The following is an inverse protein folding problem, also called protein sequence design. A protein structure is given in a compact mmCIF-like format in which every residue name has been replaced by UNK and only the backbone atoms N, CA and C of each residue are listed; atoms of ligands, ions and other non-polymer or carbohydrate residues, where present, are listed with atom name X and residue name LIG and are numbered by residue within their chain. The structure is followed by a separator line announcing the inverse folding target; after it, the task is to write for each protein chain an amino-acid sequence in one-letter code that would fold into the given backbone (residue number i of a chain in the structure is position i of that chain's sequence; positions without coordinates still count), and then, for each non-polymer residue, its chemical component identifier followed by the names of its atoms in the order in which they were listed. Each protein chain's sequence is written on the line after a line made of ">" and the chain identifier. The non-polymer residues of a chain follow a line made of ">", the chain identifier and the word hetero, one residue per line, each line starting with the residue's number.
data_IF_698346159061
#
_entry.id   IF_698346159061
#
_cell.length_a   1.000
_cell.length_b   1.000
_cell.length_c   1.000
_cell.angle_alpha   90.00
_cell.angle_beta   90.00
_cell.angle_gamma   90.00
#
_symmetry.space_group_name_H-M   'P 1'
#
loop_
_entity.id
_entity.type
_entity.pdbx_description
1 polymer ?
#
# COMPACT_ATOMS: atom_id res chain seq x y z
N UNK A 1 -0.99 10.01 -16.43
CA UNK A 1 -1.25 11.04 -15.98
C UNK A 1 0.21 12.04 -15.92
N UNK A 2 1.46 11.73 -16.39
CA UNK A 2 2.56 12.91 -16.87
C UNK A 2 2.46 13.60 -17.98
N UNK A 3 2.08 14.99 -17.47
CA UNK A 3 2.29 16.11 -18.16
C UNK A 3 0.88 17.26 -18.27
N UNK A 4 -0.20 16.61 -16.85
CA UNK A 4 -1.28 17.51 -17.07
C UNK A 4 -1.14 18.61 -15.72
N UNK A 5 -1.25 19.48 -15.59
CA UNK A 5 -1.19 20.60 -14.69
C UNK A 5 -1.87 19.81 -13.53
N UNK A 6 -1.33 20.68 -12.37
CA UNK A 6 -2.10 19.89 -10.89
C UNK A 6 -3.79 20.63 -11.10
N UNK A 7 -4.61 19.62 -10.62
CA UNK A 7 -5.97 20.09 -10.43
C UNK A 7 -6.47 20.32 -9.15
N UNK A 8 -7.90 20.91 -9.10
CA UNK A 8 -8.47 20.69 -7.54
C UNK A 8 -8.75 19.21 -7.17
N UNK A 9 -8.76 19.00 -6.36
CA UNK A 9 -8.81 18.05 -5.57
C UNK A 9 -7.51 16.56 -5.71
N UNK A 10 -6.79 17.08 -6.11
CA UNK A 10 -5.57 16.22 -6.40
C UNK A 10 -4.43 16.35 -5.11
N UNK A 11 -4.17 14.96 -4.43
CA UNK A 11 -3.03 14.86 -3.87
C UNK A 11 -1.87 15.63 -4.42
N UNK A 12 -0.92 16.39 -3.85
CA UNK A 12 0.21 16.63 -4.18
C UNK A 12 1.56 16.69 -2.56
N UNK A 13 2.58 16.28 -3.45
CA UNK A 13 3.78 16.30 -2.38
C UNK A 13 4.95 17.60 -2.09
N UNK A 14 4.41 18.18 -1.30
CA UNK A 14 5.19 19.43 -1.36
C UNK A 14 6.59 18.87 -0.77
N UNK A 15 7.77 18.99 -1.26
CA UNK A 15 9.64 18.80 -1.13
C UNK A 15 9.92 20.11 -0.43
N UNK A 16 10.32 20.47 0.82
CA UNK A 16 11.09 21.74 1.11
C UNK A 16 12.51 21.41 0.94
N UNK A 17 13.48 22.54 1.33
CA UNK A 17 14.95 22.73 0.54
C UNK A 17 15.44 21.67 1.74
N UNK A 18 14.60 21.28 2.75
CA UNK A 18 16.01 20.60 3.68
C UNK A 18 15.43 18.75 3.27
N UNK A 19 14.81 19.09 2.60
CA UNK A 19 13.79 17.13 1.72
C UNK A 19 12.57 17.21 2.58
N UNK A 20 12.11 17.66 3.69
CA UNK A 20 10.57 17.48 3.95
C UNK A 20 9.89 17.37 2.79
N UNK A 21 8.77 16.18 3.33
CA UNK A 21 7.47 15.55 2.58
C UNK A 21 6.50 16.37 3.23
N UNK A 22 5.75 17.55 2.63
CA UNK A 22 3.77 17.42 3.41
C UNK A 22 2.92 16.84 2.17
N UNK A 23 2.08 15.87 2.52
CA UNK A 23 1.28 15.77 1.07
C UNK A 23 -0.26 16.75 1.89
N UNK A 24 -0.51 17.59 0.73
CA UNK A 24 -1.33 17.84 0.81
C UNK A 24 -2.63 18.33 -0.50
N UNK A 25 -3.95 18.15 0.07
CA UNK A 25 -5.13 18.14 -0.44
C UNK A 25 -5.25 19.38 -1.27
N UNK A 26 -5.12 19.88 -2.47
CA UNK A 26 -5.56 20.90 -3.63
C UNK A 26 -6.74 21.67 -3.40
N UNK A 27 -7.31 22.64 -2.63
CA UNK A 27 -8.40 23.47 -2.99
C UNK A 27 -8.38 24.76 -3.40
N UNK A 28 -9.39 25.30 -4.65
CA UNK A 28 -9.07 26.75 -4.48
C UNK A 28 -9.40 27.68 -3.90
N UNK A 29 -8.55 28.29 -3.70
CA UNK A 29 -9.13 29.57 -2.57
C UNK A 29 -8.14 28.71 -1.27
N UNK A 30 -7.53 27.68 -1.20
CA UNK A 30 -6.91 26.82 0.34
C UNK A 30 -5.82 27.56 0.24
N UNK A 31 -5.06 27.11 1.70
CA UNK A 31 -3.88 27.75 2.20
C UNK A 31 -3.39 26.42 2.87
N UNK A 32 -2.38 26.26 2.68
CA UNK A 32 -1.05 24.93 3.34
C UNK A 32 -0.65 26.14 4.76
N UNK A 33 -0.22 25.40 5.56
CA UNK A 33 0.24 26.38 7.14
C UNK A 33 1.49 25.11 6.85
N UNK A 34 2.71 25.58 7.06
CA UNK A 34 3.76 25.23 7.82
C UNK A 34 4.38 25.92 8.34
N UNK A 35 5.68 25.59 8.72
CA UNK A 35 6.64 26.21 9.62
C UNK A 35 7.78 27.06 9.19
N UNK A 36 7.34 26.98 7.13
CA UNK A 36 8.10 28.35 6.43
C UNK A 36 6.99 29.04 6.05
N UNK A 37 6.20 29.40 6.46
CA UNK A 37 4.68 30.41 6.57
C UNK A 37 3.67 29.53 5.11
N UNK A 38 2.91 30.53 4.64
CA UNK A 38 1.94 30.14 4.15
C UNK A 38 2.00 30.16 2.82
N UNK A 39 1.55 28.79 2.13
CA UNK A 39 1.56 28.89 0.70
C UNK A 39 0.18 28.56 -0.03
N UNK A 40 -0.45 29.68 -0.52
CA UNK A 40 -2.04 29.58 -1.15
C UNK A 40 -2.18 28.36 -2.40
N UNK A 41 -2.85 27.61 -2.17
CA UNK A 41 -2.86 26.65 -3.35
C UNK A 41 -3.11 26.86 -4.42
N UNK A 42 -3.50 28.12 -4.78
CA UNK A 42 -3.61 28.41 -6.01
C UNK A 42 -2.59 28.72 -7.17
N UNK A 43 -1.18 29.17 -6.26
CA UNK A 43 0.53 28.68 -6.67
C UNK A 43 0.36 27.52 -7.39
N UNK A 44 -0.03 26.09 -6.61
CA UNK A 44 0.21 25.10 -7.58
C UNK A 44 -0.62 24.74 -8.33
N UNK A 45 -2.17 25.31 -8.40
CA UNK A 45 -3.08 24.47 -9.34
C UNK A 45 -2.69 25.14 -10.96
N UNK A 46 -2.99 24.80 -11.58
CA UNK A 46 -2.61 24.74 -12.79
C UNK A 46 -1.62 25.15 -13.54
N UNK A 47 -0.15 24.48 -12.25
CA UNK A 47 1.02 24.14 -12.87
C UNK A 47 1.48 23.42 -12.76
N UNK A 48 2.77 22.86 -13.69
CA UNK A 48 3.23 21.31 -14.00
C UNK A 48 3.97 20.55 -12.93
N UNK A 49 4.16 19.34 -12.96
CA UNK A 49 4.36 18.90 -11.77
C UNK A 49 6.14 19.28 -11.82
N UNK A 50 7.15 19.23 -10.84
CA UNK A 50 8.20 19.95 -10.69
C UNK A 50 8.62 21.02 -10.22
N UNK A 51 7.26 21.69 -10.56
CA UNK A 51 7.25 23.61 -10.44
C UNK A 51 7.58 24.03 -8.93
N UNK A 52 8.85 24.95 -8.61
CA UNK A 52 9.05 25.26 -7.68
C UNK A 52 7.94 26.56 -7.30
N UNK A 53 7.69 26.46 -6.02
CA UNK A 53 6.11 27.67 -5.86
C UNK A 53 6.70 28.45 -4.62
N UNK A 54 6.59 29.53 -3.67
CA UNK A 54 7.48 30.18 -2.74
C UNK A 54 5.93 30.45 -2.14
N UNK A 55 6.19 30.21 -0.66
CA UNK A 55 5.93 30.39 0.42
C UNK A 55 5.48 32.04 0.91
N UNK A 56 4.84 32.81 1.46
CA UNK A 56 4.44 34.15 2.05
C UNK A 56 6.02 34.21 2.87
N UNK A 57 6.79 33.56 3.29
CA UNK A 57 7.96 33.81 3.76
C UNK A 57 9.13 33.55 2.38
N UNK A 58 9.00 33.49 1.36
CA UNK A 58 9.93 33.13 0.47
C UNK A 58 10.30 31.72 0.56
N UNK A 59 10.12 30.98 1.37
CA UNK A 59 10.66 29.31 1.24
C UNK A 59 10.05 28.30 -0.02
N UNK A 60 11.26 28.40 -0.83
CA UNK A 60 10.79 27.32 -1.59
C UNK A 60 10.36 26.28 -1.31
N UNK A 61 9.07 25.70 -2.54
CA UNK A 61 8.71 24.50 -2.64
C UNK A 61 8.61 23.34 -3.81
N UNK A 62 9.09 22.63 -3.55
CA UNK A 62 8.72 21.67 -5.35
C UNK A 62 7.72 20.89 -4.84
N UNK A 63 6.78 20.63 -6.08
CA UNK A 63 5.14 20.15 -6.27
C UNK A 63 5.62 19.17 -7.27
N UNK A 64 5.22 18.07 -6.23
CA UNK A 64 5.12 16.44 -7.30
C UNK A 64 4.22 15.65 -6.95
N UNK A 65 3.67 14.94 -7.67
CA UNK A 65 2.46 13.65 -7.43
C UNK A 65 3.20 13.09 -6.41
N UNK A 66 2.15 12.39 -5.61
CA UNK A 66 2.55 11.66 -4.39
C UNK A 66 3.13 10.07 -5.34
N UNK A 67 4.16 9.53 -5.33
CA UNK A 67 4.40 8.18 -4.99
C UNK A 67 3.64 7.24 -4.56
N UNK A 68 3.48 6.16 -4.97
CA UNK A 68 2.81 5.46 -3.71
C UNK A 68 3.42 5.11 -2.21
N UNK A 69 4.43 5.01 -2.39
CA UNK A 69 5.38 4.99 -1.06
C UNK A 69 4.93 6.73 0.04
N UNK A 70 5.02 7.60 -1.02
CA UNK A 70 5.37 8.87 -0.42
C UNK A 70 3.49 8.89 0.20
N UNK A 71 2.44 8.34 -0.41
CA UNK A 71 1.59 8.62 0.14
C UNK A 71 0.84 7.25 0.98
N UNK A 72 1.40 6.40 0.79
CA UNK A 72 0.94 4.93 2.19
C UNK A 72 1.60 5.80 3.34
N UNK A 73 2.97 5.99 3.73
CA UNK A 73 3.03 6.87 4.56
C UNK A 73 2.44 8.52 5.06
N UNK A 74 1.98 8.67 4.57
CA UNK A 74 1.32 9.89 5.00
C UNK A 74 -0.64 9.94 4.93
N UNK A 75 -0.77 8.96 4.50
CA UNK A 75 -2.46 8.61 4.27
C UNK A 75 -3.34 8.39 5.16
N UNK A 76 -4.66 8.66 5.51
CA UNK A 76 -5.64 8.46 6.37
C UNK A 76 -5.32 7.18 6.98
N UNK A 77 -5.35 6.83 7.95
CA UNK A 77 -4.56 5.63 9.38
C UNK A 77 -6.13 5.49 9.73
N UNK A 78 -6.30 4.44 9.84
CA UNK A 78 -7.01 3.55 10.73
C UNK A 78 -6.57 2.65 11.81
N UNK A 79 -5.80 1.58 10.91
CA UNK A 79 -5.11 0.64 11.65
C UNK A 79 -3.69 1.06 11.03
N UNK A 80 -2.85 0.06 11.80
CA UNK A 80 -0.66 -0.08 11.43
C UNK A 80 -0.91 -0.36 9.97
N UNK A 81 -0.14 0.30 9.13
CA UNK A 81 -0.53 0.08 7.73
C UNK A 81 1.36 -0.80 7.63
N UNK A 82 1.09 -1.86 6.09
CA UNK A 82 2.30 -2.80 6.01
C UNK A 82 3.10 -1.24 5.47
N UNK A 83 4.64 -0.97 5.41
CA UNK A 83 5.44 -0.20 5.12
C UNK A 83 5.59 -0.50 3.54
N UNK A 84 6.01 0.69 2.63
CA UNK A 84 6.68 0.54 1.14
C UNK A 84 7.66 -0.25 1.29
N UNK A 85 8.64 -0.37 2.09
CA UNK A 85 10.02 -1.56 2.04
C UNK A 85 9.49 -2.86 1.52
N UNK A 86 8.29 -3.07 2.77
CA UNK A 86 7.63 -4.74 2.36
C UNK A 86 6.99 -5.03 1.25
N UNK A 87 5.64 -3.76 0.80
CA UNK A 87 5.02 -3.67 -0.26
C UNK A 87 5.66 -4.34 -1.64
N UNK A 88 7.18 -4.18 -2.15
CA UNK A 88 7.56 -4.06 -3.20
C UNK A 88 8.14 -5.72 -3.04
N UNK A 89 8.29 -6.23 -1.95
CA UNK A 89 9.06 -7.83 -1.60
C UNK A 89 7.62 -8.59 -1.81
N UNK A 90 6.45 -7.88 -1.16
CA UNK A 90 5.47 -8.57 -1.12
C UNK A 90 4.83 -9.05 -2.52
N UNK A 91 4.62 -8.11 -3.58
CA UNK A 91 4.16 -7.97 -5.07
C UNK A 91 5.18 -9.16 -5.86
N UNK A 92 6.26 -9.09 -5.37
CA UNK A 92 7.55 -9.98 -6.50
C UNK A 92 7.15 -10.96 -5.81
N UNK A 93 7.31 -11.76 -4.06
CA UNK A 93 7.29 -12.84 -3.68
C UNK A 93 5.75 -13.68 -4.26
N UNK A 94 4.91 -12.55 -3.74
CA UNK A 94 3.41 -12.95 -4.06
C UNK A 94 3.10 -13.29 -5.81
N UNK A 95 4.15 -13.12 -6.55
CA UNK A 95 4.35 -13.14 -8.32
C UNK A 95 2.68 -12.20 -8.52
N UNK A 96 2.84 -10.88 -8.03
CA UNK A 96 1.19 -10.04 -8.47
C UNK A 96 1.93 -9.76 -9.99
N UNK A 97 0.93 -9.37 -10.83
CA UNK A 97 1.38 -9.32 -12.11
C UNK A 97 -0.17 -8.90 -12.54
N UNK A 98 0.52 -8.06 -13.78
CA UNK A 98 -0.65 -7.60 -14.77
C UNK A 98 -2.25 -8.07 -14.85
N UNK A 99 -3.34 -7.71 -14.86
CA UNK A 99 -4.23 -9.11 -15.32
C UNK A 99 -4.70 -9.68 -14.03
N UNK A 100 -4.02 -9.81 -12.92
CA UNK A 100 -4.11 -10.95 -11.95
C UNK A 100 -5.02 -10.96 -11.06
N UNK A 101 -6.29 -12.27 -10.96
CA UNK A 101 -7.04 -12.12 -9.83
C UNK A 101 -6.41 -12.05 -8.43
N UNK A 102 -6.61 -11.44 -7.43
CA UNK A 102 -6.24 -11.42 -5.87
C UNK A 102 -7.54 -11.05 -4.91
N UNK A 103 -7.26 -11.73 -4.18
CA UNK A 103 -8.10 -11.79 -3.02
C UNK A 103 -7.45 -11.21 -2.12
N UNK A 104 -7.26 -10.23 -1.25
CA UNK A 104 -7.24 -9.73 0.09
C UNK A 104 -7.91 -9.82 1.11
N UNK A 105 -7.39 -9.74 2.72
CA UNK A 105 -8.08 -9.79 3.97
C UNK A 105 -7.33 -8.87 4.90
N UNK A 106 -8.13 -8.37 5.39
CA UNK A 106 -7.39 -7.28 6.47
C UNK A 106 -6.99 -5.88 5.69
N UNK A 107 -8.43 -5.14 4.76
CA UNK A 107 -8.12 -4.31 4.43
C UNK A 107 -7.13 -3.24 4.83
N UNK A 108 -8.02 -2.92 6.15
CA UNK A 108 -7.23 -1.50 7.31
C UNK A 108 -7.36 0.00 6.42
N UNK A 109 -5.96 0.44 6.34
CA UNK A 109 -6.26 1.69 6.19
C UNK A 109 -5.84 1.39 3.59
N UNK A 110 -5.90 0.36 3.73
CA UNK A 110 -5.67 0.03 2.21
C UNK A 110 -4.25 0.21 1.95
N UNK A 111 -3.20 0.10 2.47
CA UNK A 111 -2.25 0.37 1.96
C UNK A 111 -1.70 -0.92 1.10
N UNK A 112 -1.93 -1.92 1.40
CA UNK A 112 -1.52 -3.40 0.08
C UNK A 112 -2.56 -2.60 -0.46
N UNK A 113 -3.66 -3.29 -0.74
CA UNK A 113 -4.91 -2.55 -1.22
C UNK A 113 -4.53 -1.84 -2.95
N UNK A 114 -3.97 -0.79 -1.92
CA UNK A 114 -3.69 0.49 -3.21
C UNK A 114 -2.35 0.23 -4.57
N UNK A 115 -0.88 -0.78 -3.56
CA UNK A 115 -0.46 -1.32 -4.32
C UNK A 115 -0.90 -2.30 -5.12
N UNK A 116 -1.53 -3.44 -4.40
CA UNK A 116 -2.69 -4.84 -5.83
C UNK A 116 -2.91 -3.72 -7.05
N UNK A 117 -3.78 -3.03 -6.46
CA UNK A 117 -4.60 -2.44 -7.60
C UNK A 117 -3.78 -1.57 -8.72
N UNK A 118 -2.62 -0.90 -8.88
CA UNK A 118 -2.04 -0.73 -9.53
C UNK A 118 -0.46 -1.70 -9.88
N UNK A 119 -0.25 -3.14 -9.45
CA UNK A 119 0.22 -3.75 -9.52
C UNK A 119 -0.72 -4.89 -11.15
N UNK A 120 -2.09 -4.89 -10.49
CA UNK A 120 -2.81 -5.88 -11.85
C UNK A 120 -3.73 -5.19 -12.29
N UNK A 121 -3.18 -3.70 -12.43
CA UNK A 121 -4.25 -3.12 -13.57
C UNK A 121 -5.18 -3.20 -13.82
N UNK A 122 -5.95 -2.64 -15.13
CA UNK A 122 -7.30 -2.59 -15.24
C UNK A 122 -8.04 -3.50 -15.63
N UNK A 123 -7.48 -4.67 -16.31
CA UNK A 123 -7.55 -6.10 -16.88
C UNK A 123 -7.16 -6.97 -15.37
N UNK A 124 -6.85 -6.74 -14.70
CA UNK A 124 -7.13 -7.60 -13.16
C UNK A 124 -8.16 -7.37 -12.43
N UNK A 125 -8.81 -8.17 -11.11
CA UNK A 125 -9.28 -7.35 -10.00
C UNK A 125 -8.92 -7.97 -8.51
N UNK A 126 -8.95 -6.96 -7.74
CA UNK A 126 -8.75 -7.10 -6.82
C UNK A 126 -10.15 -7.21 -5.65
N UNK A 127 -10.19 -8.45 -5.11
CA UNK A 127 -11.21 -8.29 -4.09
C UNK A 127 -10.81 -8.21 -2.61
N UNK A 128 -10.79 -7.46 -1.85
CA UNK A 128 -10.33 -7.02 -0.53
C UNK A 128 -11.94 -6.93 0.74
N UNK A 129 -11.21 -7.95 1.60
CA UNK A 129 -12.28 -7.83 2.95
C UNK A 129 -11.79 -7.51 3.91
N UNK A 130 -12.49 -6.66 4.68
CA UNK A 130 -12.60 -6.01 5.94
C UNK A 130 -13.54 -5.60 6.73
N UNK A 131 -13.50 -6.66 7.86
CA UNK A 131 -14.79 -6.68 9.16
C UNK A 131 -15.14 -5.29 10.03
N UNK A 132 -14.56 -4.69 9.88
CA UNK A 132 -14.70 -3.60 10.41
C UNK A 132 -14.99 -2.37 9.40
N UNK A 133 -16.29 -1.95 9.21
CA UNK A 133 -16.72 -0.93 8.23
C UNK A 133 -15.59 0.48 7.90
N UNK A 134 -15.21 0.65 9.41
CA UNK A 134 -15.14 2.15 9.40
C UNK A 134 -13.31 2.06 8.95
N UNK A 135 -12.79 1.12 8.71
CA UNK A 135 -11.90 0.50 8.12
C UNK A 135 -11.76 0.42 6.70
N UNK A 136 -12.97 0.26 6.10
CA UNK A 136 -13.04 0.37 4.70
C UNK A 136 -13.14 1.12 4.37
N UNK A 137 -14.26 2.46 4.75
CA UNK A 137 -14.50 3.68 4.36
C UNK A 137 -13.05 4.16 4.14
N UNK A 138 -12.48 4.22 5.13
CA UNK A 138 -10.32 4.61 5.22
C UNK A 138 -9.89 4.17 4.08
N UNK A 139 -10.04 2.81 4.05
CA UNK A 139 -9.55 2.35 2.34
C UNK A 139 -9.90 2.69 1.38
N UNK A 140 -11.53 2.94 0.91
CA UNK A 140 -12.20 3.66 0.07
C UNK A 140 -11.86 5.18 -0.30
N UNK A 141 -11.57 6.09 0.93
CA UNK A 141 -11.33 7.49 0.87
C UNK A 141 -9.62 7.41 0.06
N UNK A 142 -9.10 6.31 1.03
CA UNK A 142 -7.77 6.65 0.50
C UNK A 142 -7.48 6.40 -1.05
N UNK A 143 -8.26 5.36 -1.36
CA UNK A 143 -8.31 4.74 -3.21
C UNK A 143 -8.71 5.41 -3.88
N UNK A 144 -9.96 6.72 -3.50
CA UNK A 144 -10.45 7.66 -3.99
C UNK A 144 -8.99 8.83 -4.23
N UNK A 145 -8.21 9.37 -3.01
CA UNK A 145 -7.64 10.02 -2.55
C UNK A 145 -6.19 9.95 -3.69
N UNK A 146 -5.70 8.66 -4.03
CA UNK A 146 -4.58 7.99 -5.00
C UNK A 146 -4.65 8.44 -6.45
N UNK A 147 -5.60 7.44 -6.53
CA UNK A 147 -6.36 7.00 -7.96
C UNK A 147 -7.41 8.52 -8.47
N UNK A 148 -7.67 9.17 -7.48
CA UNK A 148 -8.70 10.03 -8.16
C UNK A 148 -9.81 9.82 -8.47
N UNK A 149 -10.36 8.24 -8.44
CA UNK A 149 -11.60 7.78 -8.21
C UNK A 149 -11.09 6.62 -7.55
N UNK A 150 -12.22 5.83 -7.29
CA UNK A 150 -12.34 4.29 -6.73
C UNK A 150 -11.80 3.34 -7.95
N UNK A 151 -10.69 2.64 -8.16
CA UNK A 151 -10.67 1.51 -9.79
C UNK A 151 -11.87 1.01 -10.15
N UNK A 152 -12.49 0.79 -10.61
CA UNK A 152 -13.08 -0.33 -11.25
C UNK A 152 -12.72 -1.55 -10.92
N UNK A 153 -11.54 -2.13 -11.10
CA UNK A 153 -11.12 -3.27 -10.44
C UNK A 153 -10.58 -3.84 -9.10
N UNK A 154 -11.35 -2.26 -8.33
CA UNK A 154 -11.26 -2.92 -6.98
C UNK A 154 -12.77 -3.03 -6.42
N UNK A 155 -12.64 -4.21 -5.44
CA UNK A 155 -14.17 -4.54 -4.71
C UNK A 155 -13.43 -4.37 -3.88
N UNK A 156 -14.65 -3.50 -2.76
CA UNK A 156 -14.16 -3.74 -1.11
C UNK A 156 -15.29 -4.19 -0.55
N UNK A 157 -15.15 -4.98 -0.16
CA UNK A 157 -16.55 -6.12 0.82
C UNK A 157 -16.22 -5.97 2.44
N UNK A 158 -17.35 -5.69 3.27
CA UNK A 158 -17.45 -5.77 4.35
C UNK A 158 -17.82 -6.94 4.64
N UNK A 159 -17.11 -7.93 5.47
CA UNK A 159 -17.47 -8.79 5.90
C UNK A 159 -16.00 -9.97 6.27
N UNK A 160 -16.35 -11.19 6.61
CA UNK A 160 -15.34 -11.62 7.01
C UNK A 160 -14.94 -12.86 5.82
N UNK A 161 -13.86 -12.58 5.15
CA UNK A 161 -13.03 -13.20 4.32
C UNK A 161 -13.72 -14.74 4.00
N UNK A 162 -14.24 -15.99 5.24
CA UNK A 162 -14.90 -16.68 4.98
C UNK A 162 -15.72 -16.95 4.12
N UNK A 163 -16.41 -15.70 3.98
CA UNK A 163 -17.71 -15.32 2.79
C UNK A 163 -17.02 -16.22 1.38
N UNK A 164 -15.92 -16.28 1.23
CA UNK A 164 -15.53 -15.66 -0.06
C UNK A 164 -15.85 -17.51 -0.93
N UNK A 165 -15.61 -18.24 -0.06
CA UNK A 165 -15.43 -19.10 -0.22
C UNK A 165 -17.34 -20.21 -1.02
N UNK A 166 -18.17 -18.87 -0.36
CA UNK A 166 -19.81 -19.42 -1.25
C UNK A 166 -20.06 -18.65 -2.13
N UNK A 167 -18.91 -17.91 -2.99
CA UNK A 167 -18.93 -16.87 -3.93
C UNK A 167 -19.03 -17.45 -5.00
N UNK A 168 -18.36 -18.74 -5.36
CA UNK A 168 -17.89 -19.26 -6.37
C UNK A 168 -16.86 -18.71 -7.28
N UNK A 169 -16.37 -17.48 -6.74
CA UNK A 169 -14.92 -16.77 -7.08
C UNK A 169 -13.96 -17.58 -7.19
N UNK A 170 -13.00 -17.73 -7.92
CA UNK A 170 -11.36 -18.05 -8.02
C UNK A 170 -10.15 -17.05 -8.18
N UNK A 171 -9.34 -17.05 -7.65
CA UNK A 171 -8.34 -16.59 -7.28
C UNK A 171 -6.80 -16.94 -7.81
N UNK A 172 -5.91 -16.47 -8.13
CA UNK A 172 -4.24 -16.77 -8.58
C UNK A 172 -3.50 -16.58 -7.41
N UNK A 173 -3.98 -15.68 -6.85
CA UNK A 173 -3.16 -14.58 -5.75
C UNK A 173 -4.18 -14.67 -4.19
N UNK A 174 -3.36 -15.31 -3.11
CA UNK A 174 -4.34 -14.79 -1.96
C UNK A 174 -3.32 -14.00 -0.94
N UNK A 175 -3.72 -12.66 -0.10
CA UNK A 175 -3.01 -12.11 0.60
C UNK A 175 -3.33 -11.72 2.08
N UNK A 176 -3.22 -11.76 3.26
CA UNK A 176 -3.50 -11.99 4.58
C UNK A 176 -3.02 -10.82 5.34
N UNK A 177 -3.59 -10.04 5.43
CA UNK A 177 -2.79 -9.32 6.56
C UNK A 177 -3.82 -9.06 8.07
N UNK A 178 -4.08 -10.37 8.60
CA UNK A 178 -4.50 -11.16 9.89
C UNK A 178 -3.51 -11.51 10.70
N UNK A 179 -4.22 -11.23 12.26
CA UNK A 179 -3.53 -11.59 13.05
C UNK A 179 -3.48 -12.88 13.00
N UNK A 180 -4.28 -13.81 12.26
CA UNK A 180 -4.36 -15.03 12.70
C UNK A 180 -4.98 -15.85 11.61
N UNK A 181 -3.66 -15.98 10.15
CA UNK A 181 -4.06 -16.20 8.84
C UNK A 181 -5.10 -17.57 8.90
N UNK A 182 -4.02 -18.33 10.08
CA UNK A 182 -4.53 -20.29 9.52
C UNK A 182 -6.07 -20.32 10.02
N UNK A 183 -6.53 -19.85 10.60
CA UNK A 183 -8.52 -19.61 11.09
C UNK A 183 -9.23 -19.80 9.56
N UNK A 184 -8.37 -18.95 8.50
CA UNK A 184 -9.37 -18.71 7.47
C UNK A 184 -8.82 -19.89 6.17
N UNK A 185 -7.80 -20.47 6.38
CA UNK A 185 -6.81 -21.42 5.34
C UNK A 185 -7.69 -22.21 4.43
N UNK A 186 -8.73 -22.70 5.13
CA UNK A 186 -9.61 -23.83 4.58
C UNK A 186 -10.44 -23.16 3.07
N UNK A 187 -11.17 -22.37 3.68
CA UNK A 187 -11.98 -20.93 2.79
C UNK A 187 -11.20 -19.90 1.71
N UNK A 188 -10.16 -19.95 2.04
CA UNK A 188 -9.30 -18.94 1.05
C UNK A 188 -8.47 -19.93 -0.05
N UNK A 189 -8.05 -21.13 0.51
CA UNK A 189 -7.47 -21.94 0.15
C UNK A 189 -8.49 -22.85 -0.98
N UNK A 190 -10.21 -23.11 -0.80
CA UNK A 190 -11.16 -23.41 -1.81
C UNK A 190 -10.92 -22.66 -3.16
N UNK A 191 -10.55 -21.63 -3.05
CA UNK A 191 -10.73 -20.72 -3.96
C UNK A 191 -9.55 -19.90 -4.47
N UNK A 192 -8.04 -20.39 -4.14
CA UNK A 192 -6.76 -20.32 -4.75
C UNK A 192 -6.94 -21.12 -5.71
N UNK A 193 -6.79 -21.32 -6.92
CA UNK A 193 -6.42 -22.49 -7.67
C UNK A 193 -4.91 -22.78 -7.61
N UNK A 194 -4.89 -24.07 -8.33
CA UNK A 194 -3.43 -24.63 -8.52
C UNK A 194 -2.40 -24.03 -9.09
N UNK A 195 -1.01 -24.23 -7.97
CA UNK A 195 -0.34 -23.36 -8.43
C UNK A 195 -0.26 -21.39 -8.08
N UNK A 196 -1.23 -21.33 -7.41
CA UNK A 196 -1.37 -20.05 -6.71
C UNK A 196 -0.79 -20.07 -5.90
N UNK A 197 -0.74 -18.33 -5.13
CA UNK A 197 0.19 -18.30 -4.49
C UNK A 197 -0.63 -17.27 -2.88
N UNK A 198 -0.18 -17.93 -2.03
CA UNK A 198 -0.22 -17.34 -0.62
C UNK A 198 0.44 -16.40 0.23
N UNK A 199 0.50 -15.63 0.54
CA UNK A 199 1.31 -14.72 1.13
C UNK A 199 0.33 -14.10 2.61
N UNK A 200 1.40 -14.66 3.20
CA UNK A 200 0.92 -13.38 4.73
C UNK A 200 2.02 -12.55 5.20
N UNK A 201 1.37 -11.65 6.27
CA UNK A 201 1.82 -10.84 6.92
C UNK A 201 1.57 -10.71 7.98
N UNK A 202 3.22 -10.78 8.98
CA UNK A 202 3.26 -11.39 10.66
C UNK A 202 3.68 -10.90 11.41
N UNK A 203 3.47 -9.75 12.32
CA UNK A 203 4.14 -9.58 13.27
C UNK A 203 5.24 -9.83 13.86
N UNK A 204 4.87 -11.52 14.43
CA UNK A 204 5.39 -12.28 15.46
C UNK A 204 6.24 -13.26 15.04
N UNK A 205 7.24 -13.76 15.50
CA UNK A 205 7.47 -14.87 15.16
C UNK A 205 6.82 -16.28 15.74
N UNK A 206 5.81 -16.18 16.95
CA UNK A 206 5.10 -17.33 17.28
C UNK A 206 4.11 -17.60 15.82
N UNK A 207 3.52 -16.38 15.28
CA UNK A 207 2.37 -16.22 14.65
C UNK A 207 3.24 -16.80 13.11
N UNK A 208 4.04 -16.55 12.70
CA UNK A 208 4.76 -17.18 11.25
C UNK A 208 4.54 -19.00 11.51
N UNK A 209 5.19 -19.41 13.29
CA UNK A 209 5.10 -20.55 13.61
C UNK A 209 4.11 -21.30 13.19
N UNK A 210 2.85 -20.24 13.83
CA UNK A 210 1.62 -21.78 13.96
C UNK A 210 1.31 -21.14 12.04
N UNK A 211 1.05 -19.93 11.23
CA UNK A 211 0.88 -19.79 9.99
C UNK A 211 1.74 -20.75 8.73
N UNK A 212 3.17 -21.30 8.84
CA UNK A 212 3.85 -22.10 8.55
C UNK A 212 3.65 -23.14 8.83
N UNK A 213 3.39 -23.68 10.27
CA UNK A 213 2.68 -25.09 10.10
C UNK A 213 1.30 -25.82 9.87
N UNK A 214 0.30 -24.72 9.75
CA UNK A 214 -1.13 -24.71 8.89
C UNK A 214 -0.76 -24.78 7.02
N UNK A 215 0.05 -23.66 7.01
CA UNK A 215 0.26 -23.79 5.47
C UNK A 215 0.60 -25.38 5.02
N UNK A 216 1.88 -25.73 5.81
CA UNK A 216 2.44 -27.45 5.21
C UNK A 216 1.25 -28.54 5.67
N UNK A 217 -0.11 -28.37 6.76
CA UNK A 217 -1.04 -29.41 6.47
C UNK A 217 -1.82 -28.77 5.91
N UNK A 218 -2.33 -28.00 5.25
CA UNK A 218 -2.97 -27.45 4.23
C UNK A 218 -2.45 -27.62 2.69
N UNK A 219 -1.06 -28.39 2.75
CA UNK A 219 -0.47 -28.75 1.88
C UNK A 219 -0.13 -27.84 0.15
N UNK A 220 0.46 -26.95 1.24
CA UNK A 220 1.01 -25.59 0.33
C UNK A 220 2.36 -26.33 0.13
N UNK A 221 3.65 -26.12 -0.78
CA UNK A 221 4.95 -26.09 -1.09
C UNK A 221 5.42 -24.94 -1.33
N UNK A 222 6.93 -25.23 -1.52
CA UNK A 222 7.71 -24.18 -1.38
C UNK A 222 7.39 -22.98 -0.40
N UNK A 223 6.77 -23.05 0.66
CA UNK A 223 6.95 -22.57 2.07
C UNK A 223 7.74 -21.28 2.69
N UNK A 224 7.89 -20.49 2.59
CA UNK A 224 9.06 -19.79 2.91
C UNK A 224 8.96 -18.40 3.61
N UNK A 225 9.66 -18.32 4.42
CA UNK A 225 9.51 -16.61 4.96
C UNK A 225 11.12 -15.93 5.21
N UNK A 226 10.26 -14.59 4.94
CA UNK A 226 11.93 -13.40 5.36
C UNK A 226 11.33 -12.42 6.11
N UNK A 227 11.97 -11.47 6.09
CA UNK A 227 11.94 -10.06 6.60
C UNK A 227 12.88 -9.21 5.78
N UNK A 228 12.37 -7.43 5.60
CA UNK A 228 13.17 -6.66 4.95
C UNK A 228 13.30 -5.75 5.82
N UNK A 229 14.56 -5.53 5.50
CA UNK A 229 15.54 -4.46 6.36
C UNK A 229 15.98 -2.98 5.49
N UNK A 230 15.56 -2.51 5.39
CA UNK A 230 15.75 -0.62 4.88
C UNK A 230 16.82 -0.38 5.60
N UNK A 231 18.18 0.07 5.04
CA UNK A 231 19.06 0.69 5.28
C UNK A 231 19.63 1.89 4.48
N UNK A 232 19.25 2.79 4.77
CA UNK A 232 19.10 4.17 3.68
C UNK A 232 20.33 4.61 3.86
N UNK A 233 20.90 5.52 3.16
CA UNK A 233 22.29 6.42 3.36
C UNK A 233 22.52 7.95 3.01
N UNK A 234 22.86 8.50 3.62
CA UNK A 234 23.96 9.49 3.25
C UNK A 234 24.55 9.67 2.32
N UNK A 235 24.18 10.69 1.25
CA UNK A 235 25.29 10.78 0.26
C UNK A 235 25.65 12.12 0.09
N UNK A 236 26.91 12.97 0.37
CA UNK A 236 27.00 14.37 0.45
C UNK A 236 28.42 13.97 -0.89
N UNK A 237 29.20 15.27 -1.60
CA UNK A 237 30.19 15.09 -1.29
C UNK A 237 31.35 14.62 -0.94
N UNK A 238 31.16 15.07 0.22
CA UNK A 238 32.53 14.47 1.31
C UNK A 238 32.33 13.26 2.47
N UNK A 239 30.82 13.12 2.03
CA UNK A 239 30.83 12.12 3.29
C UNK A 239 29.34 11.06 2.37
N UNK A 240 30.01 9.93 2.70
CA UNK A 240 29.15 8.81 2.29
C UNK A 240 28.96 7.61 3.37
N UNK A 241 27.60 7.70 4.34
CA UNK A 241 27.27 6.72 5.20
C UNK A 241 25.92 6.25 5.29
N UNK A 242 25.99 5.34 6.13
CA UNK A 242 24.73 4.66 6.38
C UNK A 242 23.94 5.85 7.22
N UNK A 243 22.31 5.85 6.91
CA UNK A 243 22.10 6.79 7.92
C UNK A 243 21.77 6.36 9.30
N UNK A 244 22.06 6.84 10.37
CA UNK A 244 21.78 6.85 11.78
C UNK A 244 20.57 5.96 12.22
N UNK A 245 19.47 6.02 11.54
CA UNK A 245 18.08 5.26 11.55
C UNK A 245 18.10 4.18 10.70
N UNK A 246 17.51 3.10 10.93
CA UNK A 246 17.31 2.33 9.45
C UNK A 246 15.44 2.17 10.11
N UNK A 247 14.71 1.69 9.47
CA UNK A 247 13.49 0.36 9.15
C UNK A 247 13.52 -0.84 9.14
N UNK A 248 13.95 -1.00 10.23
CA UNK A 248 14.26 -2.65 10.67
C UNK A 248 12.88 -3.50 10.62
N UNK A 249 13.29 -4.11 11.93
CA UNK A 249 11.79 -5.55 11.47
C UNK A 249 10.43 -4.43 11.37
N UNK A 250 9.54 -5.35 10.78
CA UNK A 250 8.04 -4.22 11.21
C UNK A 250 6.87 -5.74 10.25
N UNK A 251 7.37 -6.61 9.82
CA UNK A 251 6.70 -7.50 9.87
C UNK A 251 7.61 -8.83 9.07
N UNK A 252 6.89 -10.15 9.20
CA UNK A 252 7.32 -11.38 8.44
C UNK A 252 6.71 -11.20 7.10
N UNK A 253 7.27 -11.76 6.15
CA UNK A 253 6.86 -12.40 4.59
C UNK A 253 6.74 -13.43 4.75
N UNK A 254 5.86 -14.43 4.53
CA UNK A 254 5.32 -16.12 4.66
C UNK A 254 4.87 -16.50 3.11
N UNK A 255 5.24 -16.60 2.25
CA UNK A 255 4.74 -17.45 0.76
C UNK A 255 4.67 -18.85 0.56
N UNK A 256 3.67 -19.38 0.13
CA UNK A 256 3.01 -20.40 0.30
C UNK A 256 2.67 -20.98 -1.55
N UNK A 257 2.64 -21.86 -2.23
CA UNK A 257 2.69 -22.17 -3.32
C UNK A 257 1.73 -23.55 -3.13
N UNK A 258 0.29 -23.50 -3.52
CA UNK A 258 -0.70 -24.02 -3.35
C UNK A 258 -0.65 -25.29 -4.20
N UNK A 259 -0.21 -26.59 -4.21
CA UNK A 259 -0.41 -28.45 -4.98
C UNK A 259 -1.49 -28.25 -5.39
N UNK A 260 -2.00 -29.35 -6.43
CA UNK A 260 -3.37 -29.57 -6.66
C UNK A 260 -4.02 -30.11 -5.91
#
# INVERSE_FOLDING_TARGET
>A
MNGEPFRAGERVVLLDERGRRFLVRLEGGGTFHYHGGALPHDLVLGSEEGTTVHSTTGASLLCFRPRLADFVLKMGRGAQVIYPKDLGPILISADVFPGARVLEAGTGSGALTLALCRAVGPEGRVVSYERRAEFLEVARGNAQDFFGKVPAWLDLRDGDVREVAGTGETFQRVLLDLPEPWAVLDEVGAVLGPGGILCTYLPTTGQVQEAVAAMRDARFAEVETFEVLLRTWHVAPRSVRPDHRMVAHTGFITVGRKTA
#
